data_IF_781991362324
#
_entry.id   IF_781991362324
#
_cell.length_a   1.000
_cell.length_b   1.000
_cell.length_c   1.000
_cell.angle_alpha   90.00
_cell.angle_beta   90.00
_cell.angle_gamma   90.00
#
_symmetry.space_group_name_H-M   'P 1'
#
loop_
_entity.id
_entity.type
_entity.pdbx_description
1 polymer ?
#
# COMPACT_ATOMS: atom_id res chain seq x y z
N UNK A 1 22.29 -10.63 -17.97
CA UNK A 1 21.54 -11.60 -18.15
C UNK A 1 20.58 -11.31 -16.59
N UNK A 2 20.67 -10.17 -15.98
CA UNK A 2 19.39 -10.52 -14.96
C UNK A 2 18.39 -9.72 -15.31
N UNK A 3 18.22 -8.44 -16.46
CA UNK A 3 16.97 -8.03 -16.84
C UNK A 3 16.33 -9.18 -17.73
N UNK A 4 15.91 -10.12 -17.85
CA UNK A 4 15.11 -11.36 -18.58
C UNK A 4 14.38 -11.62 -17.44
N UNK A 5 14.96 -12.12 -16.28
CA UNK A 5 14.61 -12.87 -15.12
C UNK A 5 13.69 -12.39 -14.45
N UNK A 6 13.63 -10.43 -14.24
CA UNK A 6 12.72 -9.90 -13.51
C UNK A 6 11.22 -9.18 -14.63
N UNK A 7 11.36 -9.33 -15.77
CA UNK A 7 10.26 -9.15 -16.34
C UNK A 7 9.51 -10.66 -16.79
N UNK A 8 10.47 -11.80 -16.60
CA UNK A 8 9.32 -12.85 -16.50
C UNK A 8 8.46 -12.93 -15.01
N UNK A 9 9.37 -12.55 -14.13
CA UNK A 9 8.60 -12.42 -12.61
C UNK A 9 7.51 -11.47 -12.42
N UNK A 10 7.76 -10.10 -12.88
CA UNK A 10 6.48 -9.18 -13.68
C UNK A 10 5.59 -9.33 -13.99
N UNK A 11 5.42 -10.40 -15.24
CA UNK A 11 4.77 -11.02 -15.97
C UNK A 11 4.10 -12.12 -15.28
N UNK A 12 4.61 -12.57 -14.26
CA UNK A 12 3.54 -14.06 -13.51
C UNK A 12 3.28 -13.41 -12.77
N UNK A 13 3.24 -11.77 -11.88
CA UNK A 13 2.79 -11.60 -10.72
C UNK A 13 1.50 -10.42 -11.51
N UNK A 14 1.71 -10.09 -12.50
CA UNK A 14 0.45 -9.63 -12.97
C UNK A 14 -0.61 -10.40 -13.73
N UNK A 15 -0.23 -11.67 -13.81
CA UNK A 15 -1.30 -12.89 -14.07
C UNK A 15 -1.68 -13.40 -13.11
N UNK A 16 -1.08 -13.66 -12.35
CA UNK A 16 -2.21 -14.19 -11.05
C UNK A 16 -3.02 -13.34 -10.22
N UNK A 17 -2.95 -12.71 -10.10
CA UNK A 17 -4.18 -11.02 -9.75
C UNK A 17 -4.61 -10.84 -10.97
N UNK A 18 -6.46 -11.13 -10.94
CA UNK A 18 -6.84 -10.64 -11.78
C UNK A 18 -6.65 -8.49 -11.70
N UNK A 19 -6.00 -8.33 -11.44
CA UNK A 19 -5.40 -6.81 -11.28
C UNK A 19 -6.03 -6.69 -13.16
N UNK A 20 -6.74 -5.81 -12.97
CA UNK A 20 -7.44 -5.37 -13.79
C UNK A 20 -5.96 -4.54 -14.93
N UNK A 21 -6.12 -4.45 -16.35
CA UNK A 21 -5.04 -4.81 -17.02
C UNK A 21 -4.13 -3.14 -16.89
N UNK A 22 -3.37 -2.63 -16.16
CA UNK A 22 -3.36 -1.41 -16.01
C UNK A 22 -2.41 -0.93 -14.82
N UNK A 23 -1.97 -2.42 -14.13
CA UNK A 23 -0.77 -1.34 -12.80
C UNK A 23 0.39 -1.57 -13.06
N UNK A 24 0.77 -0.50 -13.17
CA UNK A 24 1.86 0.51 -13.67
C UNK A 24 3.23 -0.15 -12.55
N UNK A 25 3.52 -1.05 -12.45
CA UNK A 25 4.77 -1.78 -11.78
C UNK A 25 6.56 -0.89 -11.27
N UNK A 26 6.22 -0.26 -12.46
CA UNK A 26 7.48 1.14 -12.39
C UNK A 26 7.10 2.03 -11.74
N UNK A 27 6.10 2.87 -11.79
CA UNK A 27 5.28 3.31 -10.93
C UNK A 27 5.41 3.26 -9.02
N UNK A 28 5.84 1.73 -8.88
CA UNK A 28 5.80 1.52 -7.33
C UNK A 28 7.46 1.79 -6.77
N UNK A 29 7.82 2.57 -5.66
CA UNK A 29 8.72 2.68 -5.40
C UNK A 29 9.81 1.49 -4.60
N UNK A 30 10.91 1.43 -4.68
CA UNK A 30 11.99 0.25 -4.97
C UNK A 30 11.72 -0.12 -3.45
N UNK A 31 11.64 1.28 -2.53
CA UNK A 31 11.51 -0.13 -1.19
C UNK A 31 9.73 0.13 -0.81
N UNK A 32 8.93 0.16 -1.59
CA UNK A 32 7.62 -0.88 -0.79
C UNK A 32 7.09 -2.06 -1.80
N UNK A 33 7.97 -2.04 -3.22
CA UNK A 33 8.27 -3.48 -3.60
C UNK A 33 8.28 -4.39 -2.69
N UNK A 34 9.01 -4.47 -1.82
CA UNK A 34 9.24 -5.90 -0.70
C UNK A 34 8.21 -5.88 -0.57
N UNK A 35 6.76 -5.19 0.04
CA UNK A 35 5.89 -5.11 0.35
C UNK A 35 5.07 -5.63 -0.24
N UNK A 36 5.11 -5.11 -1.28
CA UNK A 36 4.12 -5.68 -2.45
C UNK A 36 4.06 -7.19 -2.79
N UNK A 37 5.16 -7.86 -3.33
CA UNK A 37 6.02 -8.81 -3.40
C UNK A 37 6.14 -9.76 -2.61
N UNK A 38 5.89 -9.40 -1.30
CA UNK A 38 5.69 -10.43 -0.21
C UNK A 38 4.09 -10.44 0.27
N UNK A 39 3.35 -9.61 0.35
CA UNK A 39 1.91 -9.49 0.26
C UNK A 39 1.16 -10.53 -1.22
N UNK A 40 2.13 -10.61 -2.42
CA UNK A 40 1.67 -11.33 -3.53
C UNK A 40 1.97 -12.70 -3.33
N UNK A 41 2.96 -13.25 -2.37
CA UNK A 41 3.32 -14.43 -2.46
C UNK A 41 2.74 -14.97 -1.22
N UNK A 42 2.21 -13.93 -0.21
CA UNK A 42 1.48 -14.93 0.72
C UNK A 42 0.02 -15.42 0.01
N UNK A 43 -0.72 -14.51 -0.62
CA UNK A 43 -1.92 -14.78 -1.19
C UNK A 43 -1.87 -16.01 -1.80
N UNK A 44 -0.42 -16.33 -2.94
CA UNK A 44 -0.65 -17.29 -3.72
C UNK A 44 -0.14 -18.79 -3.06
N UNK A 45 0.90 -18.59 -1.50
CA UNK A 45 0.52 -19.51 -0.34
C UNK A 45 -0.63 -19.51 -0.18
N UNK A 46 -1.59 -18.71 0.14
CA UNK A 46 -2.75 -19.41 0.45
C UNK A 46 -3.76 -19.89 -0.25
N UNK A 47 -4.00 -19.35 -1.59
CA UNK A 47 -5.01 -19.94 -2.45
C UNK A 47 -3.77 -21.23 -2.90
N UNK A 48 -3.14 -21.68 -3.17
CA UNK A 48 -2.69 -23.00 -3.34
C UNK A 48 -2.94 -24.02 -1.47
N UNK A 49 -3.52 -23.24 -0.41
CA UNK A 49 -3.56 -24.45 0.79
C UNK A 49 -5.43 -24.39 0.16
N UNK A 50 -5.80 -23.54 0.04
CA UNK A 50 -7.39 -23.75 0.08
C UNK A 50 -7.30 -24.44 -1.28
N UNK A 51 -6.61 -24.81 -2.45
CA UNK A 51 -6.76 -25.68 -3.61
C UNK A 51 -6.67 -27.24 -3.30
N UNK A 52 -5.73 -27.41 -1.80
CA UNK A 52 -5.92 -28.82 -1.61
C UNK A 52 -7.19 -29.02 -0.33
N UNK A 53 -7.52 -28.59 -0.04
CA UNK A 53 -8.66 -28.46 0.96
C UNK A 53 -9.42 -29.13 0.01
N UNK A 54 -9.92 -30.86 0.72
CA UNK A 54 -11.44 -31.37 0.18
C UNK A 54 -12.28 -30.35 0.30
N UNK A 55 -13.25 -30.75 -0.76
CA UNK A 55 -14.83 -30.10 -0.93
C UNK A 55 -15.61 -30.58 0.46
N UNK A 56 -15.85 -28.86 1.15
CA UNK A 56 -16.66 -29.39 2.36
C UNK A 56 -16.88 -27.97 2.78
N UNK A 57 -17.84 -27.46 3.45
CA UNK A 57 -17.72 -26.31 4.55
C UNK A 57 -16.77 -25.55 5.18
N UNK A 58 -15.51 -26.29 5.79
CA UNK A 58 -14.08 -25.47 5.43
C UNK A 58 -13.94 -24.90 4.03
N UNK A 59 -13.51 -25.98 3.35
CA UNK A 59 -12.97 -25.26 1.29
C UNK A 59 -14.38 -23.80 1.14
N UNK A 60 -15.30 -24.17 1.68
CA UNK A 60 -16.31 -22.91 1.11
C UNK A 60 -15.94 -21.83 2.07
N UNK A 61 -15.76 -22.23 3.14
CA UNK A 61 -15.37 -20.90 3.54
C UNK A 61 -13.98 -19.94 3.43
N UNK A 62 -12.73 -20.58 3.40
CA UNK A 62 -11.40 -20.52 2.60
C UNK A 62 -11.85 -19.81 1.55
N UNK A 63 -12.41 -20.25 0.68
CA UNK A 63 -12.76 -19.64 -0.85
C UNK A 63 -13.49 -17.73 -0.08
N UNK A 64 -14.29 -18.04 0.93
CA UNK A 64 -15.02 -17.12 1.08
C UNK A 64 -13.57 -15.91 1.47
N UNK A 65 -12.84 -16.09 2.12
CA UNK A 65 -11.64 -15.51 2.44
C UNK A 65 -10.89 -15.30 0.91
N UNK A 66 -10.74 -15.62 0.63
CA UNK A 66 -9.93 -16.18 -0.62
C UNK A 66 -10.39 -14.36 -1.65
N UNK A 67 -11.52 -14.48 -1.40
CA UNK A 67 -12.29 -13.34 -2.18
C UNK A 67 -11.84 -11.65 -0.99
N UNK A 68 -12.05 -11.67 -0.63
CA UNK A 68 -11.37 -10.76 0.75
C UNK A 68 -9.89 -10.37 1.05
N UNK A 69 -9.39 -11.54 1.02
CA UNK A 69 -7.76 -11.94 0.71
C UNK A 69 -6.76 -10.66 -0.77
N UNK A 70 -7.83 -11.34 -1.72
CA UNK A 70 -7.17 -11.18 -3.18
C UNK A 70 -7.55 -9.39 -3.14
N UNK A 71 -8.72 -8.95 -2.73
CA UNK A 71 -9.18 -7.51 -2.57
C UNK A 71 -8.32 -6.68 -1.93
N UNK A 72 -7.61 -6.92 -0.83
CA UNK A 72 -6.78 -6.39 0.32
C UNK A 72 -5.37 -6.31 -0.50
N UNK A 73 -5.20 -7.28 -0.88
CA UNK A 73 -4.00 -7.75 -1.57
C UNK A 73 -3.82 -6.87 -2.85
N UNK A 74 -4.94 -6.29 -3.54
CA UNK A 74 -5.07 -5.28 -4.76
C UNK A 74 -5.09 -3.30 -4.12
N UNK A 75 -5.70 -3.58 -3.18
CA UNK A 75 -5.74 -2.28 -2.40
C UNK A 75 -4.28 -2.00 -1.73
N UNK A 76 -3.29 -2.94 -1.46
CA UNK A 76 -2.16 -2.41 -1.08
C UNK A 76 -1.51 -2.23 -2.44
N UNK A 77 -1.15 -2.85 -3.56
CA UNK A 77 -1.07 -2.81 -4.55
C UNK A 77 -1.72 -0.96 -4.97
N UNK A 78 -2.20 -1.02 -5.04
CA UNK A 78 -2.83 0.12 -5.86
C UNK A 78 -2.50 1.39 -4.93
N UNK A 79 -2.23 1.23 -3.74
CA UNK A 79 -1.87 2.25 -2.60
C UNK A 79 -0.61 2.59 -2.78
N UNK A 80 0.67 1.18 -3.23
CA UNK A 80 2.17 1.23 -3.30
C UNK A 80 2.20 2.18 -4.63
N UNK A 81 1.34 2.15 -6.08
CA UNK A 81 0.97 2.83 -6.84
C UNK A 81 1.28 4.41 -6.48
N UNK A 82 -0.04 4.39 -6.23
CA UNK A 82 -0.24 6.15 -5.54
C UNK A 82 0.91 6.36 -4.82
N UNK A 83 1.24 6.51 -3.61
CA UNK A 83 2.34 6.54 -3.36
C UNK A 83 3.43 6.87 -4.43
N UNK A 84 3.62 6.00 -5.45
CA UNK A 84 5.27 6.77 -5.89
C UNK A 84 4.25 7.80 -7.14
N UNK A 85 3.32 8.01 -7.38
CA UNK A 85 2.65 8.92 -7.99
C UNK A 85 2.70 10.53 -7.69
N UNK A 86 2.45 10.30 -6.38
CA UNK A 86 2.54 11.56 -5.25
C UNK A 86 4.35 11.50 -5.48
N UNK A 87 5.03 10.97 -5.13
CA UNK A 87 6.68 10.93 -5.08
C UNK A 87 6.91 11.78 -6.36
N UNK A 88 6.32 11.33 -7.78
CA UNK A 88 7.09 12.06 -9.03
C UNK A 88 6.30 12.97 -8.55
N UNK A 89 5.23 13.69 -8.23
CA UNK A 89 4.75 15.15 -8.11
C UNK A 89 5.65 15.87 -7.14
N UNK A 90 5.74 15.19 -5.99
CA UNK A 90 6.60 15.62 -4.98
C UNK A 90 8.51 16.39 -5.59
N UNK A 91 8.70 15.01 -6.59
CA UNK A 91 9.77 14.98 -6.85
C UNK A 91 10.05 16.86 -8.02
N UNK A 92 8.75 16.96 -8.92
CA UNK A 92 8.52 17.66 -9.56
C UNK A 92 8.20 18.83 -9.03
N UNK A 93 7.52 19.13 -7.84
CA UNK A 93 7.82 20.23 -7.00
C UNK A 93 8.96 20.88 -6.28
N UNK A 94 9.96 20.20 -6.54
CA UNK A 94 11.03 20.50 -5.53
C UNK A 94 11.00 20.77 -4.20
N UNK A 95 10.84 20.10 -3.64
CA UNK A 95 10.53 20.45 -2.01
C UNK A 95 11.67 21.23 -1.12
N UNK A 96 13.03 21.21 -1.39
CA UNK A 96 14.24 21.36 -1.14
C UNK A 96 13.88 22.70 -1.16
N UNK A 97 13.84 22.73 -2.83
CA UNK A 97 13.30 24.71 -3.26
C UNK A 97 12.21 25.37 -2.17
N UNK A 98 11.44 24.78 -2.58
CA UNK A 98 10.43 25.01 -1.67
C UNK A 98 10.43 25.57 -0.24
N UNK A 99 11.15 24.78 0.31
CA UNK A 99 12.07 25.06 2.00
C UNK A 99 12.64 25.96 1.76
N UNK A 100 13.68 26.48 0.77
CA UNK A 100 14.76 26.97 0.70
C UNK A 100 14.11 28.75 0.70
N UNK A 101 12.90 28.56 -0.43
CA UNK A 101 12.06 30.16 -0.89
C UNK A 101 11.50 30.03 0.33
N UNK A 102 11.01 29.46 0.25
CA UNK A 102 10.14 29.84 2.04
C UNK A 102 10.93 30.48 3.13
N UNK A 103 11.64 29.67 3.61
CA UNK A 103 12.76 29.93 4.90
C UNK A 103 13.30 31.48 4.64
N UNK A 104 14.05 31.91 3.44
CA UNK A 104 14.24 33.19 3.04
C UNK A 104 13.10 34.59 2.98
N UNK A 105 12.04 34.31 2.81
CA UNK A 105 11.10 35.12 2.59
C UNK A 105 10.60 35.26 4.23
N UNK A 106 10.70 34.31 4.85
CA UNK A 106 11.08 34.49 6.62
C UNK A 106 11.72 34.83 7.31
N UNK A 107 13.07 34.57 6.45
CA UNK A 107 14.22 35.62 7.27
C UNK A 107 14.28 37.21 6.92
N UNK A 108 13.52 37.50 5.30
CA UNK A 108 13.07 39.21 5.15
C UNK A 108 11.88 39.64 6.06
N UNK A 109 11.06 38.91 6.33
CA UNK A 109 9.81 39.51 7.23
C UNK A 109 10.43 39.77 8.27
N UNK A 110 11.17 38.58 9.20
CA UNK A 110 12.17 38.92 10.37
C UNK A 110 12.71 40.32 10.44
N UNK A 111 13.19 40.84 9.27
CA UNK A 111 14.37 41.98 9.27
C UNK A 111 13.29 43.16 8.72
N UNK A 112 11.84 42.82 8.97
CA UNK A 112 11.14 43.79 8.36
C UNK A 112 10.39 44.03 7.81
N UNK A 113 10.79 43.05 6.23
CA UNK A 113 10.43 43.37 4.73
C UNK A 113 9.33 42.22 4.30
N UNK A 114 7.88 42.26 4.95
CA UNK A 114 6.98 41.33 4.28
C UNK A 114 7.20 41.30 2.57
N UNK A 115 7.64 40.15 1.77
CA UNK A 115 7.27 39.64 0.64
C UNK A 115 6.28 39.70 0.30
N UNK A 116 5.57 40.07 -1.16
CA UNK A 116 4.68 40.24 -1.39
C UNK A 116 4.19 38.92 -2.01
N UNK A 117 5.17 38.08 -2.22
CA UNK A 117 5.01 36.60 -2.35
C UNK A 117 4.82 35.57 -0.97
N UNK A 118 4.71 36.04 -0.04
CA UNK A 118 4.75 35.52 1.34
C UNK A 118 3.86 34.79 1.26
N UNK A 119 2.49 34.88 1.30
CA UNK A 119 1.45 34.29 1.30
C UNK A 119 1.90 32.66 0.31
N UNK A 120 1.66 32.73 -0.72
CA UNK A 120 1.92 32.09 -2.22
C UNK A 120 3.35 31.10 -1.52
N UNK A 121 4.22 31.21 -0.99
CA UNK A 121 5.06 30.29 -0.81
C UNK A 121 4.57 29.89 0.84
N UNK A 122 4.47 30.08 1.48
CA UNK A 122 3.43 29.48 2.70
C UNK A 122 2.43 28.80 2.51
N UNK A 123 1.85 28.96 1.60
CA UNK A 123 0.98 27.92 0.57
C UNK A 123 1.67 26.36 0.46
N UNK A 124 2.36 26.57 -0.61
CA UNK A 124 3.19 25.85 -1.29
C UNK A 124 3.83 24.99 -0.38
N UNK A 125 5.17 25.69 0.23
CA UNK A 125 5.12 24.67 1.27
C UNK A 125 4.53 23.70 2.61
N UNK A 126 3.28 24.44 2.39
CA UNK A 126 2.14 23.85 3.81
C UNK A 126 1.77 22.40 2.66
N UNK A 127 1.75 22.70 1.56
CA UNK A 127 1.04 21.88 0.96
C UNK A 127 2.12 20.75 0.41
N UNK A 128 3.36 20.81 0.11
CA UNK A 128 4.49 19.90 0.03
C UNK A 128 4.59 19.29 1.50
N UNK A 129 4.50 19.88 2.14
CA UNK A 129 4.94 19.20 3.69
C UNK A 129 3.84 18.34 3.89
N UNK A 130 2.67 18.39 3.61
CA UNK A 130 1.51 17.65 3.84
C UNK A 130 1.39 16.13 2.97
N UNK A 131 1.98 16.76 1.79
CA UNK A 131 2.25 15.68 0.98
C UNK A 131 3.41 14.47 1.06
N UNK A 132 4.43 15.01 1.58
CA UNK A 132 5.84 14.16 2.10
C UNK A 132 5.25 13.70 3.50
N UNK A 133 4.42 13.84 4.54
CA UNK A 133 4.16 13.51 5.66
C UNK A 133 3.25 12.59 5.51
N UNK A 134 1.98 13.01 4.20
CA UNK A 134 1.00 11.57 3.51
C UNK A 134 1.87 10.61 3.22
N UNK A 135 2.79 10.15 2.52
CA UNK A 135 4.01 9.43 2.09
C UNK A 135 4.64 8.76 3.06
N UNK A 136 5.21 9.19 3.63
CA UNK A 136 5.91 9.01 4.82
C UNK A 136 4.88 7.38 5.69
N UNK A 137 3.72 8.24 6.21
CA UNK A 137 2.63 7.54 6.83
C UNK A 137 1.82 6.93 5.87
N UNK A 138 1.85 6.46 4.78
CA UNK A 138 1.42 5.50 3.99
C UNK A 138 2.49 4.31 4.06
N UNK A 139 3.88 4.47 3.99
CA UNK A 139 4.72 4.02 3.64
C UNK A 139 4.92 2.66 5.18
N UNK A 140 4.62 3.68 6.22
CA UNK A 140 4.63 2.74 7.58
C UNK A 140 3.81 2.15 7.62
N UNK A 141 2.27 2.33 7.09
CA UNK A 141 1.00 1.87 7.14
C UNK A 141 0.98 0.42 6.45
N UNK A 142 1.64 0.90 5.31
CA UNK A 142 1.60 -0.49 4.09
C UNK A 142 2.73 -1.90 4.72
N UNK A 143 3.51 -1.12 5.09
CA UNK A 143 4.79 -2.31 6.35
C UNK A 143 3.85 -2.91 7.07
N UNK A 144 2.57 -2.31 7.58
CA UNK A 144 2.24 -2.95 8.84
C UNK A 144 1.47 -4.31 8.60
N UNK A 145 0.23 -3.40 7.15
CA UNK A 145 -0.70 -3.97 6.44
C UNK A 145 0.07 -5.65 5.81
N UNK A 146 1.07 -5.27 5.29
CA UNK A 146 1.88 -6.67 4.38
C UNK A 146 1.92 -7.23 5.89
N UNK A 147 2.92 -6.68 6.68
CA UNK A 147 2.60 -8.20 7.85
C UNK A 147 1.30 -8.92 8.36
N UNK A 148 0.19 -7.84 8.50
CA UNK A 148 -0.92 -8.63 8.58
C UNK A 148 -1.09 -9.83 7.70
N UNK A 149 -1.67 -9.60 6.52
CA UNK A 149 -1.61 -10.53 5.22
C UNK A 149 -0.92 -11.63 5.57
N UNK A 150 0.37 -11.44 6.01
CA UNK A 150 1.12 -12.27 6.33
C UNK A 150 0.42 -13.39 7.47
N UNK A 151 0.16 -12.44 8.60
CA UNK A 151 -0.36 -13.29 9.70
C UNK A 151 -1.56 -13.96 9.33
N UNK A 152 -2.75 -13.23 8.77
CA UNK A 152 -3.87 -13.86 8.37
C UNK A 152 -3.85 -15.16 7.89
N UNK A 153 -2.48 -15.01 6.68
CA UNK A 153 -2.71 -16.32 6.04
C UNK A 153 -1.59 -17.58 6.60
N UNK A 154 -1.26 -17.31 7.84
CA UNK A 154 -0.88 -18.55 8.84
C UNK A 154 -1.79 -18.62 9.34
N UNK A 155 -2.76 -18.01 9.74
CA UNK A 155 -3.52 -18.09 11.01
C UNK A 155 -4.48 -19.13 10.17
N UNK A 156 -5.15 -18.90 8.78
CA UNK A 156 -5.88 -20.00 8.32
C UNK A 156 -5.12 -21.20 7.64
N UNK A 157 -3.85 -21.34 7.80
CA UNK A 157 -3.28 -22.65 7.85
C UNK A 157 -3.45 -23.34 8.59
N UNK A 158 -3.13 -22.65 9.96
CA UNK A 158 -3.73 -23.33 11.27
C UNK A 158 -4.89 -23.88 11.08
N UNK A 159 -5.90 -23.03 10.61
CA UNK A 159 -7.27 -23.53 10.66
C UNK A 159 -7.44 -24.65 9.66
N UNK A 160 -6.71 -24.89 9.01
CA UNK A 160 -6.94 -25.67 7.84
C UNK A 160 -6.39 -27.47 8.76
N UNK A 161 -5.52 -27.31 9.68
CA UNK A 161 -5.33 -28.44 10.48
C UNK A 161 -6.18 -29.02 11.54
N UNK A 162 -6.58 -27.48 12.41
CA UNK A 162 -7.22 -28.01 13.99
C UNK A 162 -8.79 -27.41 14.09
N UNK A 163 -9.43 -26.78 12.99
CA UNK A 163 -10.45 -27.34 12.71
C UNK A 163 -11.51 -26.24 13.31
N UNK A 164 -11.10 -25.23 14.09
CA UNK A 164 -12.20 -24.75 15.46
C UNK A 164 -12.39 -23.75 14.82
N UNK A 165 -13.52 -23.37 15.18
CA UNK A 165 -14.95 -22.25 14.37
C UNK A 165 -14.78 -21.19 15.01
N UNK A 166 -14.14 -21.30 16.83
CA UNK A 166 -13.49 -19.78 17.04
C UNK A 166 -11.99 -19.32 16.54
N UNK A 167 -11.29 -19.79 15.82
CA UNK A 167 -10.51 -19.69 15.12
C UNK A 167 -10.70 -19.14 13.75
N UNK A 168 -11.86 -19.31 13.56
CA UNK A 168 -12.62 -18.84 11.82
C UNK A 168 -13.31 -17.54 12.26
N UNK A 169 -13.94 -17.72 13.70
CA UNK A 169 -14.25 -16.39 13.66
C UNK A 169 -13.45 -14.84 13.76
N UNK A 170 -12.50 -15.44 14.52
CA UNK A 170 -11.18 -14.59 15.15
C UNK A 170 -10.73 -13.99 13.48
N UNK A 171 -10.45 -15.13 12.36
CA UNK A 171 -10.03 -14.74 11.12
C UNK A 171 -11.11 -13.94 10.35
N UNK A 172 -12.07 -14.10 10.10
CA UNK A 172 -13.49 -13.10 9.59
C UNK A 172 -13.30 -11.48 10.06
N UNK A 173 -12.67 -11.59 11.48
CA UNK A 173 -12.90 -10.35 12.20
C UNK A 173 -11.43 -9.46 11.81
N UNK A 174 -10.48 -10.43 11.86
CA UNK A 174 -9.06 -9.90 11.39
C UNK A 174 -9.00 -9.73 9.83
N UNK A 175 -9.88 -10.02 9.32
CA UNK A 175 -10.25 -9.75 7.83
C UNK A 175 -10.38 -8.06 7.45
N UNK A 176 -11.34 -7.96 8.15
CA UNK A 176 -12.62 -7.23 8.28
C UNK A 176 -11.86 -5.93 8.45
N UNK A 177 -10.83 -6.28 9.41
CA UNK A 177 -10.33 -4.79 10.07
C UNK A 177 -9.33 -4.49 9.55
N UNK A 178 -8.26 -5.94 8.38
CA UNK A 178 -7.43 -5.42 7.67
C UNK A 178 -7.99 -4.95 5.99
N UNK A 179 -9.34 -4.94 5.56
CA UNK A 179 -9.77 -4.32 4.48
C UNK A 179 -10.10 -3.15 5.29
N UNK A 180 -10.88 -3.06 6.42
CA UNK A 180 -10.80 -1.37 6.99
C UNK A 180 -9.94 -0.19 6.80
N UNK A 181 -8.80 -1.08 6.94
CA UNK A 181 -7.34 -0.25 7.30
C UNK A 181 -6.89 0.23 6.09
N UNK A 182 -7.04 -0.54 5.16
CA UNK A 182 -6.70 -0.64 3.75
C UNK A 182 -7.29 0.87 3.21
N UNK A 183 -8.92 0.47 3.04
CA UNK A 183 -10.01 1.65 2.66
C UNK A 183 -9.45 3.26 3.30
N UNK A 184 -9.39 3.29 4.57
CA UNK A 184 -9.00 3.92 5.51
C UNK A 184 -7.43 4.51 5.14
N UNK A 185 -6.41 3.85 4.71
CA UNK A 185 -5.00 4.12 3.61
C UNK A 185 -5.48 5.26 2.33
N UNK A 186 -6.38 4.15 1.72
CA UNK A 186 -6.65 4.71 0.51
C UNK A 186 -7.72 5.85 0.40
N UNK A 187 -8.47 6.27 1.17
CA UNK A 187 -9.15 7.31 1.48
C UNK A 187 -8.02 8.23 1.80
N UNK A 188 -7.38 8.47 2.87
CA UNK A 188 -6.35 9.20 2.80
C UNK A 188 -5.41 9.75 2.38
N UNK A 189 -5.06 9.07 1.23
CA UNK A 189 -4.06 9.19 -0.04
C UNK A 189 -4.85 9.81 -1.07
N UNK A 190 -6.56 10.01 -1.14
CA UNK A 190 -7.16 10.14 -2.05
C UNK A 190 -7.58 11.64 -2.02
N UNK A 191 -7.66 12.29 -0.72
CA UNK A 191 -8.12 13.65 0.09
C UNK A 191 -6.48 14.41 -0.10
N UNK A 192 -5.55 13.90 -0.90
CA UNK A 192 -4.83 14.76 -1.60
C UNK A 192 -4.45 15.44 -2.44
N UNK A 193 -5.41 14.78 -3.74
CA UNK A 193 -5.64 14.71 -5.26
C UNK A 193 -7.06 15.44 -5.40
#
# INVERSE_FOLDING_TARGET
MFRRRRADEETKIAQFVNLDAEVDWATIPRRLRSYVDEALESLDRWRRLVARQPEGPLRERLDGWTRRLDGAVHQLVGTAVRVGEIEQILSALDPERAAEEYKAAKRKESEGTVPPEMAALEARFLSVQRMMNAVGDAEERLRVLDARIGAVVAQGAELTVVGNDEAAERMDTDLDGLVGDLESLRAALGELG
#
